data_IF_280869242448
#
_entry.id   IF_280869242448
#
_cell.length_a   1.000
_cell.length_b   1.000
_cell.length_c   1.000
_cell.angle_alpha   90.00
_cell.angle_beta   90.00
_cell.angle_gamma   90.00
#
_symmetry.space_group_name_H-M   'P 1'
#
loop_
_entity.id
_entity.type
_entity.pdbx_description
1 polymer ?
#
# COMPACT_ATOMS: atom_id res chain seq x y z
N UNK A 1 9.02 -9.86 29.47
CA UNK A 1 8.35 -8.75 30.36
C UNK A 1 9.25 -7.76 30.41
N UNK A 2 10.61 -7.37 30.53
CA UNK A 2 11.32 -6.14 30.21
C UNK A 2 11.15 -5.57 28.80
N UNK A 3 11.19 -6.63 27.46
CA UNK A 3 11.04 -6.01 26.24
C UNK A 3 9.21 -5.65 25.95
N UNK A 4 8.54 -5.85 26.48
CA UNK A 4 7.12 -5.71 26.64
C UNK A 4 7.14 -4.55 28.02
N UNK A 5 7.97 -3.90 28.18
CA UNK A 5 7.76 -2.47 28.85
C UNK A 5 7.11 -2.71 30.84
N UNK A 6 7.05 -4.09 30.99
CA UNK A 6 6.27 -4.51 32.29
C UNK A 6 7.16 -4.06 33.62
N UNK A 7 8.56 -3.16 33.55
CA UNK A 7 9.40 -2.87 34.36
C UNK A 7 9.68 -1.43 34.10
N UNK A 8 9.21 -1.01 33.35
CA UNK A 8 9.84 0.54 32.63
C UNK A 8 9.27 1.66 33.97
N UNK A 9 8.74 1.19 34.88
CA UNK A 9 8.15 1.84 36.16
C UNK A 9 9.35 1.61 37.30
N UNK A 10 10.32 0.61 37.23
CA UNK A 10 11.61 0.58 38.15
C UNK A 10 12.53 2.46 37.77
N UNK A 11 12.48 2.79 37.53
CA UNK A 11 13.14 3.94 36.99
C UNK A 11 14.69 3.77 36.61
N UNK A 12 14.63 2.88 35.77
CA UNK A 12 15.28 2.30 34.91
C UNK A 12 15.03 2.56 33.68
N UNK A 13 16.03 2.76 32.76
CA UNK A 13 15.45 1.89 30.59
C UNK A 13 15.61 0.72 30.15
N UNK A 14 14.89 -0.06 29.28
CA UNK A 14 14.98 -1.45 29.22
C UNK A 14 16.50 -1.33 28.95
N UNK A 15 17.03 -0.54 28.02
CA UNK A 15 18.91 -1.10 28.02
C UNK A 15 19.61 -1.81 29.31
N UNK A 16 18.61 -0.79 29.73
CA UNK A 16 19.79 -1.17 31.35
C UNK A 16 19.45 -2.34 32.29
N UNK A 17 17.49 -2.64 32.18
CA UNK A 17 17.13 -3.61 32.37
C UNK A 17 17.74 -5.04 31.35
N UNK A 18 17.60 -5.13 30.90
CA UNK A 18 18.39 -6.26 29.67
C UNK A 18 19.35 -6.90 30.26
N UNK A 19 20.48 -5.20 30.22
CA UNK A 19 22.07 -5.95 30.56
C UNK A 19 22.11 -6.52 32.38
N UNK A 20 21.22 -6.32 33.34
CA UNK A 20 21.29 -7.26 34.45
C UNK A 20 20.57 -7.90 34.74
N UNK A 21 19.19 -8.11 34.34
CA UNK A 21 18.48 -9.38 34.37
C UNK A 21 19.31 -10.79 34.64
N UNK A 22 19.94 -11.12 33.62
CA UNK A 22 20.81 -12.43 34.26
C UNK A 22 21.50 -12.52 35.19
N UNK A 23 22.27 -11.40 35.96
CA UNK A 23 22.93 -11.29 36.81
C UNK A 23 22.13 -11.11 38.35
N UNK A 24 20.82 -10.44 38.47
CA UNK A 24 20.36 -10.45 38.96
C UNK A 24 19.56 -11.55 39.40
N UNK A 25 19.14 -12.67 38.64
CA UNK A 25 18.65 -14.08 38.58
C UNK A 25 19.63 -14.94 39.20
N UNK A 26 20.49 -14.96 38.97
CA UNK A 26 22.00 -15.53 39.31
C UNK A 26 22.11 -15.67 40.57
N UNK A 27 22.22 -14.16 41.18
CA UNK A 27 22.26 -13.76 42.56
C UNK A 27 21.40 -14.14 43.46
N UNK A 28 20.04 -13.78 42.81
CA UNK A 28 18.90 -14.53 43.86
C UNK A 28 18.88 -16.16 44.16
N UNK A 29 19.47 -16.46 42.99
CA UNK A 29 19.41 -18.22 42.89
C UNK A 29 20.15 -18.67 43.82
N UNK A 30 21.43 -17.84 44.10
CA UNK A 30 22.46 -18.13 45.13
C UNK A 30 22.05 -17.57 46.18
N UNK A 31 21.66 -16.79 46.43
CA UNK A 31 20.61 -16.69 48.15
C UNK A 31 19.62 -17.19 48.28
N UNK A 32 19.21 -18.25 47.36
CA UNK A 32 18.30 -19.16 47.83
C UNK A 32 18.61 -20.18 48.25
N UNK A 33 19.45 -20.82 47.09
CA UNK A 33 20.55 -21.84 47.82
C UNK A 33 21.14 -21.63 49.21
N UNK A 34 21.75 -20.00 49.11
CA UNK A 34 22.27 -20.21 50.31
C UNK A 34 21.32 -20.28 51.66
N UNK A 35 20.40 -19.69 51.64
CA UNK A 35 19.44 -20.11 52.46
C UNK A 35 18.57 -20.94 52.76
N UNK A 36 19.12 -22.63 52.20
CA UNK A 36 18.02 -24.00 52.33
C UNK A 36 18.16 -24.03 53.70
N UNK A 37 17.15 -24.41 54.34
CA UNK A 37 16.64 -24.64 55.04
C UNK A 37 17.44 -24.92 56.52
N UNK A 38 18.47 -24.01 57.54
CA UNK A 38 18.87 -24.32 58.67
C UNK A 38 20.66 -24.34 58.92
N UNK A 39 21.10 -23.23 57.88
CA UNK A 39 22.16 -23.04 57.65
C UNK A 39 22.49 -21.93 58.14
N UNK A 40 22.06 -20.85 59.29
CA UNK A 40 22.41 -19.64 59.85
C UNK A 40 23.89 -19.86 59.79
N UNK A 41 24.14 -18.98 58.91
CA UNK A 41 25.47 -18.34 58.82
C UNK A 41 26.06 -18.01 59.91
N UNK A 42 27.23 -18.33 60.50
CA UNK A 42 27.94 -18.27 61.99
C UNK A 42 28.35 -17.20 61.87
N UNK A 43 28.22 -16.01 60.89
CA UNK A 43 29.03 -14.63 60.29
C UNK A 43 27.64 -13.70 61.11
N UNK A 44 26.65 -14.04 60.58
CA UNK A 44 25.19 -13.46 60.88
C UNK A 44 24.78 -13.41 62.22
N UNK A 45 24.91 -14.36 63.30
CA UNK A 45 24.57 -14.75 64.40
C UNK A 45 25.92 -13.85 65.42
N UNK A 46 27.01 -13.92 64.99
CA UNK A 46 28.12 -12.72 65.73
C UNK A 46 27.81 -11.15 65.55
N UNK A 47 27.20 -11.07 64.97
CA UNK A 47 26.74 -9.34 64.48
C UNK A 47 27.54 -8.26 63.73
N UNK A 48 27.46 -8.98 62.59
CA UNK A 48 27.99 -9.14 61.08
C UNK A 48 27.50 -7.73 60.45
N UNK A 49 27.67 -7.09 60.08
CA UNK A 49 26.88 -6.19 59.52
C UNK A 49 25.67 -6.34 58.32
N UNK A 50 24.87 -5.88 58.19
CA UNK A 50 23.83 -6.25 57.50
C UNK A 50 23.97 -6.76 56.26
N UNK A 51 23.69 -7.77 55.59
CA UNK A 51 24.26 -7.98 54.01
C UNK A 51 23.76 -6.50 52.82
N UNK A 52 25.30 -6.16 53.06
CA UNK A 52 24.98 -4.93 52.09
C UNK A 52 24.01 -5.04 50.98
N UNK A 53 22.56 -4.45 51.05
CA UNK A 53 22.09 -4.53 49.93
C UNK A 53 22.51 -3.85 48.64
N UNK A 54 23.34 -4.61 47.71
CA UNK A 54 23.40 -4.57 46.84
C UNK A 54 22.52 -3.78 45.82
N UNK A 55 22.60 -2.56 46.19
CA UNK A 55 22.26 -1.30 45.07
C UNK A 55 23.01 -2.18 43.57
N UNK A 56 22.34 -2.66 42.77
CA UNK A 56 22.97 -3.18 42.07
C UNK A 56 21.99 -1.79 40.92
N UNK A 57 23.17 -0.94 40.94
CA UNK A 57 22.83 0.54 39.87
C UNK A 57 23.08 -0.39 39.01
N UNK A 58 22.07 0.40 38.10
CA UNK A 58 21.71 -0.11 36.68
C UNK A 58 22.41 0.85 36.25
N UNK A 59 23.68 0.18 35.16
CA UNK A 59 24.89 0.14 34.16
C UNK A 59 24.39 1.71 34.02
N UNK A 60 25.11 3.12 33.09
CA UNK A 60 24.75 4.28 32.39
C UNK A 60 24.94 3.70 31.12
N UNK A 61 23.53 3.13 30.59
CA UNK A 61 23.16 2.69 29.00
C UNK A 61 22.19 3.50 28.67
N UNK A 62 22.47 4.25 27.44
CA UNK A 62 21.52 5.01 26.56
C UNK A 62 20.43 4.01 26.35
N UNK A 63 19.16 4.26 25.99
CA UNK A 63 17.85 3.76 25.69
C UNK A 63 17.87 3.03 24.58
N UNK A 64 16.97 2.10 23.86
CA UNK A 64 17.15 1.72 22.54
C UNK A 64 16.78 2.52 21.84
N UNK A 65 16.52 2.31 20.45
CA UNK A 65 16.07 3.52 19.63
C UNK A 65 14.48 3.43 19.68
N UNK A 66 14.16 4.19 19.42
CA UNK A 66 12.49 3.92 19.59
C UNK A 66 12.18 2.97 18.33
N UNK A 67 12.02 2.34 17.19
CA UNK A 67 11.85 1.78 16.94
C UNK A 67 12.17 0.10 17.33
N UNK A 68 13.61 -0.07 17.65
CA UNK A 68 13.79 -1.74 18.21
C UNK A 68 12.95 -1.76 19.55
N UNK A 69 12.59 -0.27 20.68
CA UNK A 69 11.55 -0.98 21.71
C UNK A 69 10.05 -1.39 20.94
N UNK A 70 9.59 -0.33 19.67
CA UNK A 70 8.53 -1.21 19.20
C UNK A 70 8.46 -2.33 18.56
N UNK A 71 9.70 -3.13 17.96
CA UNK A 71 9.72 -4.02 17.64
C UNK A 71 10.16 -5.11 18.96
N UNK A 72 10.62 -4.97 19.82
CA UNK A 72 10.87 -5.58 20.99
C UNK A 72 9.29 -5.98 22.02
N UNK A 73 8.14 -4.65 21.83
CA UNK A 73 7.37 -4.63 22.14
C UNK A 73 6.40 -5.90 21.14
N UNK A 74 6.21 -5.31 19.89
CA UNK A 74 5.50 -6.70 18.87
C UNK A 74 5.69 -7.67 19.28
N UNK A 75 7.15 -8.20 18.89
CA UNK A 75 7.87 -9.46 19.34
C UNK A 75 7.14 -10.12 20.47
N UNK A 76 6.68 -9.65 21.79
CA UNK A 76 6.22 -10.00 23.11
C UNK A 76 5.18 -10.36 23.46
N UNK A 77 4.40 -9.14 22.59
CA UNK A 77 2.78 -9.03 23.19
C UNK A 77 2.13 -9.09 21.69
N UNK A 78 2.76 -9.08 20.24
CA UNK A 78 2.00 -9.63 18.83
C UNK A 78 1.33 -8.16 18.60
N UNK A 79 1.57 -7.16 19.09
CA UNK A 79 1.16 -5.76 18.55
C UNK A 79 1.52 -4.42 19.19
N UNK A 80 1.80 -3.65 18.61
CA UNK A 80 2.22 -2.22 19.32
C UNK A 80 1.48 -1.44 19.80
N UNK A 81 2.27 -1.55 21.56
CA UNK A 81 1.29 -0.75 22.24
C UNK A 81 1.63 0.53 22.60
N UNK A 82 2.48 0.67 22.82
CA UNK A 82 3.23 2.29 23.08
C UNK A 82 3.31 3.79 21.58
N UNK A 83 3.15 2.77 20.60
CA UNK A 83 3.05 3.52 19.23
C UNK A 83 3.01 2.76 17.73
N UNK A 84 2.97 3.08 16.95
CA UNK A 84 3.16 2.83 15.58
C UNK A 84 4.35 3.57 14.59
N UNK A 85 4.99 1.80 14.34
CA UNK A 85 6.04 2.50 13.35
C UNK A 85 5.70 3.70 12.39
N UNK A 86 4.53 3.64 11.76
CA UNK A 86 4.05 4.79 10.82
C UNK A 86 3.72 5.78 11.62
N UNK A 87 3.95 6.56 13.13
CA UNK A 87 3.79 7.16 13.40
C UNK A 87 4.60 8.55 13.09
N UNK A 88 5.78 7.99 12.71
CA UNK A 88 7.12 9.18 12.28
C UNK A 88 6.38 9.44 10.56
N UNK A 89 5.39 8.76 9.75
CA UNK A 89 5.21 9.24 8.96
C UNK A 89 3.67 9.27 8.91
N UNK A 90 3.05 9.81 9.71
CA UNK A 90 1.63 9.96 9.75
C UNK A 90 1.54 11.35 8.56
N UNK A 91 1.68 12.23 8.73
CA UNK A 91 1.69 13.71 8.06
C UNK A 91 1.86 13.17 6.56
N UNK A 92 2.85 12.08 6.01
CA UNK A 92 2.82 11.85 4.58
C UNK A 92 2.20 11.52 4.33
N UNK A 93 1.40 9.90 5.23
CA UNK A 93 -0.17 9.34 5.08
C UNK A 93 -1.45 9.82 5.03
N UNK A 94 -1.06 11.37 5.16
CA UNK A 94 -2.49 12.52 5.74
C UNK A 94 -2.91 12.51 4.26
N UNK A 95 -1.58 12.71 3.96
CA UNK A 95 -1.90 13.26 2.13
C UNK A 95 -2.10 12.41 1.59
N UNK A 96 -2.37 11.36 1.56
CA UNK A 96 -2.80 9.88 0.54
C UNK A 96 -3.95 10.00 0.95
N UNK A 97 -4.86 10.41 -0.80
CA UNK A 97 -6.09 9.72 -1.43
C UNK A 97 -6.89 8.40 -0.70
N UNK A 98 -6.10 7.62 -0.44
CA UNK A 98 -6.83 6.51 0.11
C UNK A 98 -5.96 5.62 1.18
N UNK A 99 -6.82 5.01 2.12
CA UNK A 99 -6.37 4.42 3.07
C UNK A 99 -7.14 3.12 2.99
N UNK A 100 -6.75 2.21 4.03
CA UNK A 100 -7.36 1.02 4.25
C UNK A 100 -8.98 1.01 4.96
N UNK A 101 -8.86 2.15 5.80
CA UNK A 101 -10.25 2.39 6.18
C UNK A 101 -11.62 2.74 4.73
N UNK A 102 -10.73 3.27 3.71
CA UNK A 102 -12.04 3.45 2.57
C UNK A 102 -12.38 2.07 2.04
N UNK A 103 -11.24 1.05 2.20
CA UNK A 103 -11.45 -0.10 1.41
C UNK A 103 -12.52 -0.84 2.54
N UNK A 104 -13.12 -0.74 4.00
CA UNK A 104 -13.97 -1.26 4.50
C UNK A 104 -15.66 -0.47 4.26
N UNK A 105 -14.99 0.98 4.42
CA UNK A 105 -16.28 1.69 3.83
C UNK A 105 -16.59 1.48 2.20
N UNK A 106 -16.25 0.82 1.66
CA UNK A 106 -16.72 0.16 0.11
C UNK A 106 -17.06 -1.24 -0.26
N UNK A 107 -16.96 -1.52 1.14
CA UNK A 107 -17.13 -3.14 1.55
C UNK A 107 -18.59 -3.34 1.87
N UNK A 108 -19.32 -1.73 2.77
CA UNK A 108 -20.51 -1.33 3.36
C UNK A 108 -21.43 -0.80 2.08
N UNK A 109 -21.16 -1.00 1.23
CA UNK A 109 -22.08 -0.23 0.23
C UNK A 109 -23.22 -1.14 -0.41
N UNK A 110 -23.76 -0.61 -1.26
CA UNK A 110 -25.41 -1.33 -1.89
C UNK A 110 -24.62 -2.27 -2.95
N UNK A 111 -23.48 -1.46 -3.75
CA UNK A 111 -22.58 -2.39 -4.78
C UNK A 111 -21.38 -3.30 -4.03
N UNK A 112 -21.31 -3.23 -2.50
CA UNK A 112 -20.08 -3.76 -2.29
C UNK A 112 -18.64 -3.17 -3.15
N UNK A 113 -18.65 -1.95 -3.52
CA UNK A 113 -17.67 -1.26 -3.66
C UNK A 113 -17.49 -2.06 -5.27
N UNK A 114 -18.64 -2.19 -5.99
CA UNK A 114 -18.03 -3.16 -7.40
C UNK A 114 -17.84 -1.47 -8.02
N UNK A 115 -18.53 -0.85 -7.96
CA UNK A 115 -18.13 0.55 -9.37
C UNK A 115 -16.50 1.26 -9.00
N UNK A 116 -15.69 0.47 -8.24
CA UNK A 116 -14.51 1.25 -7.77
C UNK A 116 -13.51 0.16 -8.57
N UNK A 117 -14.02 -1.19 -9.36
CA UNK A 117 -13.24 -2.33 -9.52
C UNK A 117 -12.12 -1.54 -10.73
N UNK A 118 -10.76 -1.99 -10.60
CA UNK A 118 -10.24 -1.46 -11.75
C UNK A 118 -9.69 0.26 -11.10
N UNK A 119 -10.34 1.12 -10.28
CA UNK A 119 -9.69 2.05 -9.54
C UNK A 119 -8.37 2.23 -9.07
N UNK A 120 -7.24 3.35 -9.49
CA UNK A 120 -5.72 2.95 -9.42
C UNK A 120 -6.09 4.29 -8.17
N UNK A 121 -4.89 3.98 -7.12
CA UNK A 121 -4.89 4.19 -5.89
C UNK A 121 -3.69 4.31 -5.27
N UNK A 122 -3.70 5.24 -4.41
CA UNK A 122 -1.85 5.21 -3.59
C UNK A 122 -2.06 4.86 -2.21
N UNK A 123 -1.61 3.69 -1.72
CA UNK A 123 -2.14 3.56 -0.31
C UNK A 123 -0.57 3.57 0.40
N UNK A 124 -0.29 3.88 1.85
CA UNK A 124 1.02 3.95 2.31
C UNK A 124 0.55 3.09 3.46
N UNK A 125 1.48 2.45 4.58
CA UNK A 125 1.76 1.27 4.66
C UNK A 125 2.67 0.65 5.52
N UNK A 126 2.87 -0.10 6.53
CA UNK A 126 3.73 -1.30 6.93
C UNK A 126 3.41 -2.73 5.75
N UNK A 127 4.50 -3.24 5.10
CA UNK A 127 4.50 -4.60 4.84
C UNK A 127 4.85 -5.22 5.78
N UNK A 128 3.54 -6.17 6.41
CA UNK A 128 3.99 -7.04 7.45
C UNK A 128 4.42 -8.36 7.10
N UNK A 129 3.66 -8.73 5.96
CA UNK A 129 4.29 -9.94 5.62
C UNK A 129 4.59 -10.01 4.13
N UNK A 130 4.87 -11.22 3.42
CA UNK A 130 5.14 -11.31 1.82
C UNK A 130 5.63 -12.81 1.40
N UNK A 131 4.50 -13.57 1.28
CA UNK A 131 4.64 -14.66 0.66
C UNK A 131 4.88 -14.84 -0.87
N UNK A 132 5.33 -16.03 -1.55
CA UNK A 132 5.80 -15.86 -2.93
C UNK A 132 4.63 -17.93 -2.96
N UNK A 133 4.06 -17.45 -4.14
CA UNK A 133 3.45 -18.85 -5.11
C UNK A 133 3.77 -19.12 -6.09
N UNK A 134 4.03 -19.83 -6.44
CA UNK A 134 3.87 -20.51 -8.02
C UNK A 134 2.62 -20.85 -8.61
N UNK A 135 2.21 -19.65 -9.34
CA UNK A 135 1.38 -19.30 -10.66
C UNK A 135 1.41 -21.06 -11.81
N UNK A 136 0.00 -21.39 -12.05
CA UNK A 136 -0.38 -22.19 -13.04
C UNK A 136 0.23 -21.98 -14.24
N UNK A 137 1.00 -21.25 -14.58
CA UNK A 137 2.03 -21.01 -15.97
C UNK A 137 3.25 -21.37 -15.07
N UNK A 138 3.93 -21.92 -13.92
CA UNK A 138 5.59 -21.88 -13.43
C UNK A 138 5.70 -20.62 -13.14
N UNK A 139 5.13 -19.34 -13.29
CA UNK A 139 5.89 -18.22 -12.49
C UNK A 139 5.48 -17.80 -11.57
N UNK A 140 6.63 -17.51 -10.84
CA UNK A 140 6.13 -17.03 -8.92
C UNK A 140 5.75 -15.97 -8.81
N UNK A 141 4.33 -15.64 -8.58
CA UNK A 141 3.67 -14.56 -7.90
C UNK A 141 3.18 -14.62 -6.58
N UNK A 142 3.81 -13.09 -5.88
CA UNK A 142 3.39 -12.41 -4.23
C UNK A 142 2.28 -12.28 -3.92
N UNK A 143 1.90 -12.36 -2.50
CA UNK A 143 0.64 -11.95 -2.13
C UNK A 143 1.69 -10.67 -0.38
N UNK A 144 1.42 -9.69 -0.42
CA UNK A 144 1.82 -9.11 0.79
C UNK A 144 0.57 -8.73 1.49
N UNK A 145 0.71 -8.27 2.72
CA UNK A 145 -0.26 -7.53 3.34
C UNK A 145 0.62 -6.43 3.91
N UNK A 146 -0.54 -5.20 3.38
CA UNK A 146 -0.55 -3.94 3.66
C UNK A 146 -1.16 -3.80 5.14
N UNK A 147 -0.64 -3.11 6.13
CA UNK A 147 -1.31 -2.18 7.60
C UNK A 147 -1.06 -1.07 7.09
N UNK A 148 -2.18 -0.19 7.18
CA UNK A 148 -1.92 1.13 7.74
C UNK A 148 -2.42 1.31 9.25
N UNK A 149 -3.02 2.99 9.67
CA UNK A 149 -3.37 2.55 10.89
C UNK A 149 -4.80 2.32 11.16
N UNK A 150 -5.38 2.44 9.93
CA UNK A 150 -6.94 1.85 10.38
C UNK A 150 -7.25 0.41 9.87
N UNK A 151 -6.53 -0.46 9.22
CA UNK A 151 -6.31 -1.66 8.78
C UNK A 151 -5.51 -2.50 8.17
N UNK A 152 -5.68 -3.64 7.59
CA UNK A 152 -4.96 -4.24 6.41
C UNK A 152 -5.78 -4.58 5.57
N UNK A 153 -5.02 -4.67 4.24
CA UNK A 153 -5.05 -5.17 2.69
C UNK A 153 -4.28 -5.99 2.21
N UNK A 154 -5.03 -7.41 1.78
CA UNK A 154 -4.09 -8.02 0.60
C UNK A 154 -3.77 -7.31 -0.69
N UNK A 155 -2.50 -7.38 -1.19
CA UNK A 155 -1.97 -6.86 -1.87
C UNK A 155 -1.56 -8.01 -2.68
N UNK A 156 -1.38 -8.37 -4.06
CA UNK A 156 -1.06 -9.52 -5.00
C UNK A 156 0.03 -8.59 -5.91
N UNK A 157 1.08 -9.17 -5.82
CA UNK A 157 1.92 -8.97 -7.01
C UNK A 157 2.02 -9.71 -8.39
N UNK A 158 1.47 -9.32 -9.51
CA UNK A 158 1.82 -10.29 -10.75
C UNK A 158 3.41 -10.46 -10.55
N UNK A 159 4.35 -11.70 -11.47
CA UNK A 159 5.13 -12.11 -11.72
C UNK A 159 6.29 -10.70 -11.86
N UNK A 160 5.97 -9.85 -13.29
CA UNK A 160 6.87 -9.09 -13.16
C UNK A 160 7.38 -7.68 -11.86
N UNK A 161 6.21 -7.63 -11.09
CA UNK A 161 6.18 -6.77 -9.88
C UNK A 161 6.81 -7.82 -8.85
N UNK A 162 6.35 -8.88 -9.14
CA UNK A 162 7.45 -9.99 -8.12
C UNK A 162 8.53 -10.17 -7.67
N UNK A 163 9.00 -10.46 -9.21
CA UNK A 163 10.73 -10.63 -9.69
C UNK A 163 11.21 -9.10 -9.47
N UNK A 164 10.73 -7.82 -9.78
CA UNK A 164 11.66 -6.55 -9.28
C UNK A 164 11.72 -5.92 -8.16
N UNK A 165 10.33 -6.12 -6.81
CA UNK A 165 10.30 -6.09 -5.87
C UNK A 165 10.14 -6.83 -4.51
N UNK A 166 9.88 -7.99 -5.23
CA UNK A 166 9.13 -9.00 -3.82
C UNK A 166 10.53 -9.90 -3.59
N UNK A 167 11.88 -9.84 -4.21
CA UNK A 167 12.71 -10.56 -2.89
C UNK A 167 13.26 -10.09 -2.21
N UNK A 168 13.38 -8.39 -2.31
CA UNK A 168 14.13 -7.45 -1.41
C UNK A 168 13.20 -6.73 -0.36
N UNK A 169 12.19 -6.97 -0.14
CA UNK A 169 11.11 -6.59 1.08
C UNK A 169 11.47 -6.97 2.43
N UNK A 170 12.00 -6.57 3.08
CA UNK A 170 11.58 -6.83 4.45
C UNK A 170 10.37 -6.80 5.23
N UNK A 171 10.12 -7.74 6.27
CA UNK A 171 9.19 -7.67 6.79
C UNK A 171 8.92 -6.26 7.48
N UNK A 172 7.78 -6.08 8.08
CA UNK A 172 7.76 -4.57 8.84
C UNK A 172 8.57 -3.39 8.53
N UNK A 173 8.66 -3.06 6.78
CA UNK A 173 9.37 -2.06 5.68
C UNK A 173 8.21 -1.08 5.76
N UNK A 174 8.44 0.49 5.99
CA UNK A 174 7.39 1.21 5.98
C UNK A 174 7.14 1.47 4.40
N UNK A 175 5.81 1.35 3.80
CA UNK A 175 6.13 1.27 2.13
C UNK A 175 4.50 2.25 1.61
N UNK A 176 5.19 2.69 0.33
CA UNK A 176 4.09 3.01 -0.51
C UNK A 176 3.73 2.46 -1.35
N UNK A 177 2.58 2.15 -2.06
CA UNK A 177 2.25 1.04 -2.60
C UNK A 177 1.05 1.64 -3.52
N UNK A 178 1.44 2.10 -4.68
CA UNK A 178 0.35 2.33 -6.14
C UNK A 178 0.20 1.15 -6.94
N UNK A 179 -0.95 0.96 -6.82
CA UNK A 179 -2.02 0.00 -7.76
C UNK A 179 -3.14 -0.17 -8.34
N UNK A 180 -4.18 -0.78 -9.16
CA UNK A 180 -5.28 -0.77 -8.60
C UNK A 180 -6.15 -1.35 -7.88
N UNK A 181 -7.17 -1.27 -7.28
CA UNK A 181 -8.58 -2.06 -6.61
C UNK A 181 -9.13 -2.98 -7.58
N UNK A 182 -9.05 -4.48 -6.78
CA UNK A 182 -9.77 -5.49 -7.64
C UNK A 182 -10.61 -6.44 -6.71
N UNK A 183 -11.98 -5.98 -6.77
CA UNK A 183 -13.01 -5.79 -6.34
C UNK A 183 -14.29 -6.87 -6.96
N UNK A 184 -14.84 -8.08 -5.95
CA UNK A 184 -15.58 -8.99 -6.45
C UNK A 184 -16.65 -9.16 -5.32
N UNK A 185 -17.70 -9.38 -6.29
CA UNK A 185 -19.16 -10.01 -5.57
C UNK A 185 -18.88 -10.67 -3.96
N UNK A 186 -17.38 -11.51 -4.20
CA UNK A 186 -17.51 -12.30 -3.24
C UNK A 186 -16.47 -12.37 -2.92
N UNK A 187 -15.23 -11.75 -2.85
CA UNK A 187 -14.07 -11.87 -2.17
C UNK A 187 -13.91 -10.67 -1.95
N UNK A 188 -12.81 -10.62 -0.13
CA UNK A 188 -12.35 -9.06 -0.06
C UNK A 188 -11.33 -8.83 -0.97
N UNK A 189 -11.64 -7.44 -0.68
CA UNK A 189 -10.64 -6.56 -2.04
C UNK A 189 -9.57 -6.99 -2.03
N UNK A 190 -8.73 -6.78 -2.83
CA UNK A 190 -7.20 -6.77 -2.86
C UNK A 190 -6.70 -5.47 -3.86
N UNK A 191 -5.12 -5.56 -3.66
CA UNK A 191 -4.81 -4.30 -4.29
C UNK A 191 -3.67 -5.04 -5.52
N UNK A 192 -3.99 -4.68 -6.48
CA UNK A 192 -3.36 -5.31 -7.29
C UNK A 192 -2.07 -3.98 -8.11
N UNK A 193 -1.02 -4.57 -7.15
CA UNK A 193 0.37 -4.04 -7.36
C UNK A 193 1.05 -3.34 -8.20
N UNK A 194 1.16 -2.60 -8.87
CA UNK A 194 2.40 -1.22 -10.24
C UNK A 194 3.44 -1.57 -9.47
N UNK A 195 3.45 -0.51 -8.36
CA UNK A 195 4.69 -0.20 -7.49
C UNK A 195 4.95 -0.36 -6.25
N UNK A 196 5.88 -0.60 -5.74
CA UNK A 196 6.04 -0.24 -3.98
C UNK A 196 7.46 0.70 -4.12
N UNK A 197 7.55 1.89 -3.45
CA UNK A 197 8.11 2.44 -2.66
C UNK A 197 8.31 2.53 -1.08
N UNK A 198 9.78 2.66 -0.39
CA UNK A 198 10.21 2.68 0.61
C UNK A 198 9.70 4.06 0.99
N UNK A 199 9.00 4.53 2.38
CA UNK A 199 8.93 5.35 3.05
C UNK A 199 9.96 6.13 3.48
N UNK A 200 11.08 6.99 3.09
CA UNK A 200 12.09 7.87 3.85
C UNK A 200 11.70 8.77 3.97
N UNK A 201 11.54 9.09 5.72
CA UNK A 201 11.57 10.44 6.27
C UNK A 201 11.69 11.61 5.48
N UNK A 202 13.04 11.82 4.87
CA UNK A 202 13.43 13.05 4.21
C UNK A 202 13.04 13.39 2.66
N UNK A 203 12.35 11.99 1.88
CA UNK A 203 12.13 11.60 0.61
C UNK A 203 11.22 12.02 -0.35
N UNK A 204 10.02 12.42 0.80
CA UNK A 204 9.10 12.62 -0.01
C UNK A 204 8.66 14.59 -0.31
N UNK A 205 9.48 14.62 -1.63
CA UNK A 205 8.53 15.19 -2.69
C UNK A 205 7.48 14.40 -2.77
N UNK A 206 6.39 15.16 -2.55
CA UNK A 206 5.03 14.41 -2.73
C UNK A 206 4.85 14.50 -4.75
N UNK A 207 5.45 13.62 -5.28
CA UNK A 207 4.77 12.75 -6.24
C UNK A 207 2.97 12.74 -6.30
N UNK A 208 2.41 13.68 -5.84
CA UNK A 208 1.33 13.91 -6.31
C UNK A 208 0.93 12.46 -7.28
N UNK A 209 -0.16 12.20 -6.87
CA UNK A 209 -0.62 10.81 -8.11
C UNK A 209 -0.97 12.81 -9.01
N UNK A 210 0.09 13.20 -9.70
CA UNK A 210 -0.72 13.95 -10.90
C UNK A 210 -1.21 12.85 -11.65
N UNK A 211 -2.85 13.05 -11.52
CA UNK A 211 -3.82 12.07 -11.94
C UNK A 211 -2.72 12.50 -13.41
N UNK A 212 -2.38 11.47 -13.93
CA UNK A 212 -2.12 10.73 -15.39
C UNK A 212 -3.25 11.40 -16.31
N UNK A 213 -3.09 13.16 -17.02
CA UNK A 213 -4.17 13.66 -17.01
C UNK A 213 -4.89 12.19 -18.10
N UNK A 214 -6.11 12.50 -17.66
CA UNK A 214 -6.92 11.05 -17.47
C UNK A 214 -6.20 10.91 -19.43
N UNK A 215 -5.65 9.49 -19.48
CA UNK A 215 -5.98 8.43 -20.67
C UNK A 215 -6.84 8.98 -21.40
N UNK A 216 -6.61 9.29 -22.96
CA UNK A 216 -7.47 9.40 -24.41
C UNK A 216 -8.83 8.52 -23.63
N UNK A 217 -8.07 7.13 -23.33
CA UNK A 217 -9.24 6.34 -23.38
C UNK A 217 -10.18 6.36 -22.07
N UNK A 218 -9.85 6.97 -20.75
CA UNK A 218 -10.74 6.83 -19.70
C UNK A 218 -11.27 8.17 -19.81
N UNK A 219 -10.71 9.65 -20.81
CA UNK A 219 -11.82 10.63 -21.18
C UNK A 219 -13.11 10.36 -22.20
N UNK A 220 -12.54 9.17 -23.07
CA UNK A 220 -13.44 8.70 -24.11
C UNK A 220 -14.44 7.50 -23.43
N UNK A 221 -13.98 6.87 -22.30
CA UNK A 221 -14.96 5.88 -21.54
C UNK A 221 -16.03 6.75 -20.66
N UNK A 222 -15.86 7.92 -19.97
CA UNK A 222 -16.30 9.13 -19.10
C UNK A 222 -17.46 9.57 -20.21
N UNK A 223 -17.25 10.08 -21.38
CA UNK A 223 -17.66 10.97 -22.23
C UNK A 223 -19.25 10.26 -22.97
N UNK A 224 -20.54 11.12 -22.41
CA UNK A 224 -22.07 10.43 -22.63
C UNK A 224 -21.80 10.01 -24.09
N UNK A 225 -21.48 11.06 -24.96
CA UNK A 225 -21.42 10.73 -26.72
C UNK A 225 -20.08 10.01 -27.18
N UNK A 226 -20.56 9.57 -27.90
CA UNK A 226 -18.95 8.65 -29.08
C UNK A 226 -19.39 8.66 -30.19
N UNK A 227 -18.89 8.84 -30.85
CA UNK A 227 -18.41 8.66 -32.71
C UNK A 227 -17.84 7.39 -33.25
N UNK A 228 -18.32 6.88 -34.12
CA UNK A 228 -17.83 5.65 -34.63
C UNK A 228 -17.79 5.86 -36.03
N UNK A 229 -16.41 5.25 -36.85
CA UNK A 229 -16.68 5.60 -38.18
C UNK A 229 -15.94 4.62 -38.74
N UNK A 230 -16.49 3.97 -39.64
CA UNK A 230 -16.02 2.45 -40.32
C UNK A 230 -14.73 2.99 -41.90
N UNK A 231 -13.98 2.33 -41.71
CA UNK A 231 -13.33 3.35 -42.87
C UNK A 231 -11.91 2.65 -43.44
N UNK A 232 -11.12 2.61 -44.40
CA UNK A 232 -10.37 2.42 -45.16
C UNK A 232 -8.79 2.91 -44.79
N UNK A 233 -7.65 2.15 -44.18
CA UNK A 233 -6.46 3.31 -43.61
C UNK A 233 -6.19 4.42 -45.15
N UNK A 234 -6.25 4.16 -46.52
CA UNK A 234 -6.08 4.86 -47.34
C UNK A 234 -6.94 6.36 -47.40
N UNK A 235 -8.25 6.16 -46.42
CA UNK A 235 -9.21 7.10 -46.40
C UNK A 235 -8.82 8.04 -45.32
N UNK A 236 -7.75 7.96 -44.21
CA UNK A 236 -7.24 8.61 -43.26
C UNK A 236 -7.29 10.40 -43.35
N UNK A 237 -6.93 10.64 -44.89
CA UNK A 237 -6.85 12.08 -44.82
C UNK A 237 -7.85 12.72 -45.25
N UNK A 238 -9.21 12.21 -45.77
CA UNK A 238 -10.14 12.78 -45.79
C UNK A 238 -10.83 13.15 -44.45
N UNK A 239 -10.62 11.42 -43.29
CA UNK A 239 -11.29 12.13 -42.36
C UNK A 239 -10.50 12.99 -41.31
N UNK A 240 -9.69 13.30 -41.39
CA UNK A 240 -8.72 14.26 -40.98
C UNK A 240 -9.32 15.72 -41.36
N UNK A 241 -9.28 15.93 -42.37
CA UNK A 241 -10.10 16.93 -43.14
C UNK A 241 -11.46 17.43 -42.87
N UNK A 242 -12.37 16.09 -42.39
CA UNK A 242 -13.44 16.32 -41.86
C UNK A 242 -13.77 16.71 -40.97
N UNK A 243 -13.00 16.32 -40.11
CA UNK A 243 -13.16 15.96 -38.37
C UNK A 243 -12.34 17.34 -37.92
N UNK A 244 -11.55 18.00 -38.55
CA UNK A 244 -10.81 19.46 -37.95
C UNK A 244 -11.64 20.45 -38.28
N UNK A 245 -12.73 20.44 -39.20
CA UNK A 245 -13.38 21.25 -39.24
C UNK A 245 -14.53 21.64 -38.03
N UNK A 246 -14.36 20.39 -36.65
CA UNK A 246 -15.83 20.67 -35.59
C UNK A 246 -14.60 20.01 -34.43
N UNK A 247 -13.73 20.72 -34.54
CA UNK A 247 -13.04 20.57 -33.19
C UNK A 247 -13.61 20.51 -31.29
N UNK A 248 -13.39 19.55 -31.07
CA UNK A 248 -13.82 19.45 -29.59
C UNK A 248 -13.99 18.56 -28.48
N UNK A 249 -14.89 17.90 -27.84
CA UNK A 249 -14.54 16.79 -26.55
C UNK A 249 -15.20 15.64 -26.72
N UNK A 250 -15.94 15.52 -27.85
CA UNK A 250 -16.49 13.75 -28.28
C UNK A 250 -15.34 12.91 -28.73
N UNK A 251 -15.27 11.68 -28.21
CA UNK A 251 -14.63 11.00 -28.83
C UNK A 251 -14.75 10.44 -30.29
N UNK A 252 -13.38 10.02 -31.07
CA UNK A 252 -13.70 9.11 -31.65
C UNK A 252 -13.64 8.08 -32.30
N UNK A 253 -13.91 7.25 -32.77
CA UNK A 253 -13.39 5.84 -32.93
C UNK A 253 -13.18 5.51 -34.34
N UNK A 254 -12.15 5.01 -34.91
CA UNK A 254 -11.76 4.22 -36.45
C UNK A 254 -11.94 2.95 -36.41
N UNK A 255 -13.27 2.38 -37.16
CA UNK A 255 -13.19 1.07 -37.27
C UNK A 255 -12.61 0.48 -38.58
N UNK A 256 -11.33 -0.10 -38.44
CA UNK A 256 -10.34 -0.48 -39.61
C UNK A 256 -10.79 -1.97 -40.23
N UNK A 257 -11.82 -2.26 -40.61
CA UNK A 257 -12.16 -3.68 -40.95
C UNK A 257 -11.12 -4.73 -42.02
N UNK A 258 -10.40 -4.38 -42.19
CA UNK A 258 -9.37 -4.60 -43.25
C UNK A 258 -7.97 -4.89 -42.05
N UNK A 259 -7.92 -4.74 -40.95
CA UNK A 259 -7.14 -4.68 -40.25
C UNK A 259 -7.60 -5.38 -39.03
N UNK A 260 -9.02 -5.63 -38.60
CA UNK A 260 -9.57 -6.30 -37.88
C UNK A 260 -9.46 -5.37 -36.20
N UNK A 261 -9.50 -3.54 -36.81
CA UNK A 261 -8.83 -2.90 -35.02
C UNK A 261 -9.94 -2.09 -35.34
N UNK A 262 -9.96 -1.42 -34.01
CA UNK A 262 -10.68 -0.32 -33.62
C UNK A 262 -9.67 0.57 -33.12
N UNK A 263 -9.58 1.80 -33.53
CA UNK A 263 -8.84 2.21 -32.79
C UNK A 263 -9.40 3.84 -32.11
N UNK A 264 -9.11 4.44 -31.24
CA UNK A 264 -9.20 5.54 -30.52
C UNK A 264 -8.39 6.57 -31.32
N UNK A 265 -9.46 7.55 -32.06
CA UNK A 265 -8.69 8.86 -32.80
C UNK A 265 -7.77 9.93 -31.72
N UNK A 266 -6.90 10.33 -31.78
CA UNK A 266 -5.83 11.20 -31.36
C UNK A 266 -7.04 12.30 -30.69
N UNK A 267 -6.33 12.78 -29.84
CA UNK A 267 -6.97 13.97 -28.76
C UNK A 267 -7.40 15.80 -29.85
N UNK A 268 -6.83 15.54 -31.09
CA UNK A 268 -6.46 16.70 -31.77
C UNK A 268 -7.53 16.30 -32.76
N UNK A 269 -8.33 14.67 -33.35
CA UNK A 269 -9.43 14.25 -33.89
C UNK A 269 -10.24 14.39 -33.66
N UNK A 270 -10.79 14.77 -32.10
CA UNK A 270 -12.32 14.70 -31.41
C UNK A 270 -13.04 15.98 -31.93
N UNK A 271 -14.73 15.70 -32.01
CA UNK A 271 -15.39 16.00 -32.70
C UNK A 271 -16.17 17.35 -31.47
N UNK A 272 -16.66 18.06 -31.77
CA UNK A 272 -17.18 18.98 -30.85
C UNK A 272 -18.98 19.20 -30.75
N UNK A 273 -19.72 18.60 -31.60
CA UNK A 273 -20.87 18.25 -32.45
C UNK A 273 -20.76 17.04 -32.56
N UNK A 274 -21.37 16.40 -32.35
CA UNK A 274 -21.66 14.51 -32.98
C UNK A 274 -22.32 14.65 -34.01
N UNK A 275 -23.65 15.33 -34.25
CA UNK A 275 -23.87 15.10 -35.19
C UNK A 275 -23.74 16.51 -36.62
N UNK A 276 -23.07 17.57 -36.04
CA UNK A 276 -22.28 18.46 -37.22
C UNK A 276 -20.99 17.59 -37.88
N UNK A 277 -20.47 16.60 -37.04
CA UNK A 277 -19.80 15.92 -37.25
C UNK A 277 -19.77 14.70 -38.25
N UNK A 278 -21.38 13.90 -37.90
CA UNK A 278 -22.03 12.91 -38.98
C UNK A 278 -21.99 13.62 -40.21
N UNK A 279 -23.04 14.56 -40.05
CA UNK A 279 -23.08 15.37 -41.34
C UNK A 279 -22.24 15.88 -42.84
N UNK A 280 -20.82 16.43 -41.81
CA UNK A 280 -19.61 16.39 -42.11
C UNK A 280 -19.18 14.76 -42.68
N UNK A 281 -19.03 14.11 -41.91
CA UNK A 281 -18.55 12.24 -42.47
C UNK A 281 -19.23 11.95 -43.65
N UNK A 282 -20.86 12.01 -43.64
CA UNK A 282 -21.35 12.00 -44.65
C UNK A 282 -21.20 11.76 -45.78
N UNK A 283 -20.86 13.34 -45.84
CA UNK A 283 -20.89 13.51 -47.28
C UNK A 283 -19.27 13.04 -47.64
N UNK A 284 -18.73 12.20 -47.34
CA UNK A 284 -17.28 11.60 -47.66
C UNK A 284 -17.68 10.05 -47.74
N UNK A 285 -17.97 9.58 -46.64
CA UNK A 285 -18.22 8.35 -46.18
C UNK A 285 -19.42 7.70 -46.27
N UNK A 286 -19.89 6.38 -46.88
CA UNK A 286 -21.22 6.21 -46.49
C UNK A 286 -21.87 6.18 -45.34
N UNK A 287 -23.30 6.44 -45.22
CA UNK A 287 -24.21 6.97 -43.90
C UNK A 287 -23.95 5.52 -43.02
N UNK A 288 -24.07 4.29 -43.37
CA UNK A 288 -23.97 3.40 -42.87
C UNK A 288 -22.81 3.17 -41.84
N UNK A 289 -21.37 3.86 -42.41
CA UNK A 289 -20.03 3.78 -41.80
C UNK A 289 -20.17 4.79 -40.34
N UNK A 290 -21.20 5.42 -40.13
CA UNK A 290 -20.81 6.78 -39.89
C UNK A 290 -22.14 6.69 -38.51
N UNK A 291 -21.83 6.44 -37.02
CA UNK A 291 -22.64 6.33 -36.00
C UNK A 291 -22.47 6.91 -34.76
N UNK A 292 -23.32 7.64 -34.16
CA UNK A 292 -23.00 7.87 -32.86
C UNK A 292 -24.39 7.75 -31.90
N UNK A 293 -23.38 6.99 -30.69
CA UNK A 293 -23.79 6.74 -29.69
C UNK A 293 -23.96 7.57 -28.43
N UNK A 294 -24.86 7.41 -27.78
CA UNK A 294 -25.24 8.17 -26.82
C UNK A 294 -25.21 7.52 -25.68
N UNK A 295 -24.95 7.42 -24.51
CA UNK A 295 -25.17 6.64 -23.11
C UNK A 295 -25.88 7.46 -22.70
N UNK A 296 -27.37 7.25 -22.04
CA UNK A 296 -28.21 7.17 -21.61
C UNK A 296 -27.21 7.19 -20.03
#
# INVERSE_FOLDING_TARGET
MVKAGCFDGLGANRAQCMAVYESALDAEAKTRRGNVDGQISLFDLAGGAPPAVLQSSFPNLEEYPRQALLTMEKEMTGVYISGHPLDDYAQMLDTLSFRTADVAELTEREDAGISEDGRRVVMGGLIVSMRAQTTKKGSMMGFAVLEDLTGQIECLLFPRVFERYGRDIPPDMPALITGKLSVREEEEPKLLVDTIEPLMRDTFAPKAVAEEPPSLASLARQSPVKLYLRMRREQMPDFEAAIRKCPGDIPVFLNLPEEDITLLAPRELWCGDAQDARANLIQIFPDEHVKVVVRN
#
